data_IF_019843702495
#
_entry.id   IF_019843702495
#
_cell.length_a   1.000
_cell.length_b   1.000
_cell.length_c   1.000
_cell.angle_alpha   90.00
_cell.angle_beta   90.00
_cell.angle_gamma   90.00
#
_symmetry.space_group_name_H-M   'P 1'
#
loop_
_entity.id
_entity.type
_entity.pdbx_description
1 polymer ?
#
# COMPACT_ATOMS: atom_id res chain seq x y z
N UNK A 1 -1.58 -29.45 -24.31
CA UNK A 1 -1.51 -29.89 -23.47
C UNK A 1 0.18 -30.29 -22.87
N UNK A 2 0.88 -29.17 -21.80
CA UNK A 2 1.68 -29.64 -20.96
C UNK A 2 2.49 -28.63 -19.65
N UNK A 3 2.09 -29.24 -18.53
CA UNK A 3 3.12 -28.99 -17.81
C UNK A 3 2.96 -27.20 -16.93
N UNK A 4 2.24 -27.72 -15.92
CA UNK A 4 2.79 -26.20 -15.24
C UNK A 4 4.04 -26.75 -14.29
N UNK A 5 5.11 -25.37 -14.47
CA UNK A 5 5.78 -26.11 -13.37
C UNK A 5 5.39 -24.94 -11.75
N UNK A 6 5.32 -25.95 -10.90
CA UNK A 6 5.06 -25.65 -9.54
C UNK A 6 6.77 -25.24 -9.47
N UNK A 7 6.18 -23.67 -9.69
CA UNK A 7 7.72 -22.43 -8.99
C UNK A 7 7.59 -23.19 -7.27
N UNK A 8 9.07 -22.95 -6.69
CA UNK A 8 8.85 -22.64 -5.08
C UNK A 8 8.63 -21.30 -5.06
N UNK A 9 8.10 -21.34 -3.72
CA UNK A 9 7.82 -19.77 -3.22
C UNK A 9 9.09 -18.87 -3.03
N UNK A 10 9.20 -17.95 -4.34
CA UNK A 10 10.53 -17.83 -4.95
C UNK A 10 10.98 -16.86 -3.40
N UNK A 11 12.26 -16.39 -3.26
CA UNK A 11 12.64 -15.31 -2.07
C UNK A 11 11.67 -14.37 -2.12
N UNK A 12 11.63 -14.03 -0.95
CA UNK A 12 10.78 -13.28 0.08
C UNK A 12 11.42 -11.62 -0.43
N UNK A 13 10.68 -10.73 -1.74
CA UNK A 13 11.11 -10.01 -1.96
C UNK A 13 11.46 -9.10 -1.21
N UNK A 14 11.95 -8.26 -1.06
CA UNK A 14 12.14 -7.35 0.08
C UNK A 14 11.80 -6.11 -0.06
N UNK A 15 11.72 -5.90 -1.15
CA UNK A 15 10.43 -5.15 -2.08
C UNK A 15 9.94 -4.69 -2.79
N UNK A 16 8.50 -5.63 -2.44
CA UNK A 16 7.39 -5.73 -2.95
C UNK A 16 7.52 -4.53 -4.94
N UNK A 17 6.82 -4.67 -5.71
CA UNK A 17 6.90 -4.02 -7.13
C UNK A 17 5.53 -3.80 -7.13
N UNK A 18 5.26 -2.25 -7.13
CA UNK A 18 3.42 -1.59 -6.97
C UNK A 18 3.93 -0.87 -7.96
N UNK A 19 2.56 -0.83 -8.98
CA UNK A 19 1.90 0.43 -9.60
C UNK A 19 1.02 1.27 -9.03
N UNK A 20 0.97 2.46 -9.59
CA UNK A 20 0.15 3.27 -9.21
C UNK A 20 -0.48 3.56 -10.69
N UNK A 21 -1.96 3.09 -11.14
CA UNK A 21 -2.73 3.26 -12.18
C UNK A 21 -3.92 3.25 -12.16
N UNK A 22 -4.63 3.64 -12.78
CA UNK A 22 -6.48 3.81 -13.21
C UNK A 22 -6.07 2.32 -13.98
N UNK A 23 -7.80 1.90 -13.86
CA UNK A 23 -8.24 0.95 -14.21
C UNK A 23 -9.33 1.14 -15.35
N UNK A 24 -10.11 2.36 -15.11
CA UNK A 24 -11.02 2.97 -15.94
C UNK A 24 -10.62 4.35 -15.93
N UNK A 25 -11.48 5.29 -17.16
CA UNK A 25 -11.26 6.69 -17.41
C UNK A 25 -12.51 6.89 -16.56
N UNK A 26 -12.12 8.08 -15.68
CA UNK A 26 -13.00 8.49 -14.40
C UNK A 26 -12.74 8.12 -12.83
N UNK A 27 -11.94 6.78 -13.24
CA UNK A 27 -12.14 6.20 -11.46
C UNK A 27 -10.52 6.61 -10.80
N UNK A 28 -10.72 6.78 -9.56
CA UNK A 28 -9.24 7.29 -8.82
C UNK A 28 -8.36 6.19 -9.06
N UNK A 29 -6.85 6.38 -8.56
CA UNK A 29 -5.93 5.92 -9.02
C UNK A 29 -5.62 4.80 -7.54
N UNK A 30 -5.48 3.54 -8.16
CA UNK A 30 -5.41 2.61 -7.22
C UNK A 30 -3.49 1.87 -7.05
N UNK A 31 -3.53 0.80 -6.44
CA UNK A 31 -2.10 -0.02 -6.39
C UNK A 31 -2.72 -1.13 -6.41
N UNK A 32 -1.52 -1.75 -7.94
CA UNK A 32 -1.20 -3.05 -8.02
C UNK A 32 0.12 -3.65 -7.79
N UNK A 33 0.33 -5.29 -7.70
CA UNK A 33 1.36 -5.76 -8.29
C UNK A 33 1.61 -5.64 -9.98
N UNK A 34 3.15 -5.75 -9.87
CA UNK A 34 3.58 -4.62 -11.27
C UNK A 34 5.09 -5.75 -10.97
N UNK A 35 5.27 -5.96 -12.63
CA UNK A 35 6.60 -6.47 -12.85
C UNK A 35 7.41 -5.38 -13.16
N UNK A 36 7.29 -3.87 -13.74
CA UNK A 36 8.14 -2.60 -14.10
C UNK A 36 8.69 -2.49 -12.81
N UNK A 37 10.18 -2.45 -12.86
CA UNK A 37 10.40 -1.79 -11.80
C UNK A 37 10.43 0.11 -11.61
N UNK A 38 10.10 -0.08 -10.74
CA UNK A 38 9.76 1.43 -9.94
C UNK A 38 10.93 2.48 -9.22
N UNK A 39 10.79 3.70 -8.44
CA UNK A 39 11.56 3.94 -7.81
C UNK A 39 11.54 3.89 -6.18
N UNK A 40 12.12 4.20 -5.35
CA UNK A 40 11.98 4.49 -4.24
C UNK A 40 11.81 6.36 -3.35
N UNK A 41 11.02 5.95 -2.74
CA UNK A 41 10.77 7.99 -1.75
C UNK A 41 11.64 7.36 -0.44
N UNK A 42 11.81 8.61 -0.26
CA UNK A 42 12.47 8.53 1.84
C UNK A 42 11.37 8.34 1.89
N UNK A 43 11.56 7.31 3.43
CA UNK A 43 10.47 6.77 4.01
C UNK A 43 10.35 7.53 5.80
N UNK A 44 9.57 7.87 6.26
CA UNK A 44 9.15 8.50 7.49
C UNK A 44 8.40 7.72 8.54
N UNK A 45 8.23 7.14 9.80
CA UNK A 45 7.32 6.09 10.12
C UNK A 45 6.41 6.80 11.09
N UNK A 46 5.02 6.35 10.93
CA UNK A 46 4.38 7.06 12.05
C UNK A 46 5.14 7.87 13.37
N UNK A 47 6.03 6.86 14.12
CA UNK A 47 6.31 7.00 15.16
C UNK A 47 7.63 8.16 15.04
N UNK A 48 7.97 8.53 13.54
CA UNK A 48 9.22 9.62 13.13
C UNK A 48 8.35 10.93 12.80
N UNK A 49 7.64 10.97 13.07
CA UNK A 49 6.42 11.95 12.72
C UNK A 49 6.39 13.22 13.89
N UNK A 50 6.41 14.37 13.80
CA UNK A 50 5.96 15.60 14.83
C UNK A 50 4.65 15.15 15.04
N UNK A 51 4.40 15.37 16.49
CA UNK A 51 2.81 15.63 17.14
C UNK A 51 1.55 15.93 16.14
N UNK A 52 2.77 17.41 15.75
CA UNK A 52 1.29 18.07 15.04
C UNK A 52 1.15 17.28 13.91
N UNK A 53 2.21 16.78 12.98
CA UNK A 53 1.82 16.13 11.95
C UNK A 53 1.14 14.78 11.57
N UNK A 54 1.15 14.35 13.40
CA UNK A 54 0.31 12.92 13.50
C UNK A 54 -1.63 13.45 13.81
N UNK A 55 -1.30 14.75 14.46
CA UNK A 55 -2.45 15.45 14.84
C UNK A 55 -3.76 15.39 13.44
N UNK A 56 -2.46 16.25 12.80
CA UNK A 56 -3.13 16.60 11.34
C UNK A 56 -3.24 15.90 10.40
N UNK A 57 -2.69 14.68 10.92
CA UNK A 57 -3.30 13.06 9.54
C UNK A 57 -3.94 12.59 10.24
N UNK A 58 -4.13 12.67 11.54
CA UNK A 58 -5.60 11.71 12.34
C UNK A 58 -6.96 12.70 12.08
N UNK A 59 -7.13 14.10 12.03
CA UNK A 59 -8.21 14.86 12.17
C UNK A 59 -8.18 15.53 11.15
N UNK A 60 -7.57 15.48 9.99
CA UNK A 60 -7.88 16.10 8.78
C UNK A 60 -8.61 15.93 7.89
N UNK A 61 -9.83 16.42 7.42
CA UNK A 61 -10.36 15.37 6.27
C UNK A 61 -9.63 16.25 5.08
N UNK A 62 -9.37 15.05 4.07
CA UNK A 62 -8.59 15.14 2.85
C UNK A 62 -9.61 14.75 1.68
N UNK A 63 -10.80 14.75 2.07
CA UNK A 63 -11.74 14.36 0.93
C UNK A 63 -11.68 12.65 1.06
N UNK A 64 -10.78 11.77 1.79
CA UNK A 64 -10.32 10.59 1.67
C UNK A 64 -9.78 10.19 3.02
N UNK A 65 -9.57 9.36 3.54
CA UNK A 65 -9.37 8.62 4.90
C UNK A 65 -7.96 8.76 4.80
N UNK A 66 -7.32 8.60 5.62
CA UNK A 66 -6.02 8.26 5.80
C UNK A 66 -5.70 6.76 5.95
N UNK A 67 -4.81 6.07 5.71
CA UNK A 67 -5.03 4.47 6.07
C UNK A 67 -4.55 4.27 7.01
N UNK A 68 -3.99 4.28 7.59
CA UNK A 68 -2.83 4.19 8.96
C UNK A 68 -2.90 5.71 10.46
N UNK A 69 -3.81 5.68 10.28
CA UNK A 69 -4.41 7.03 11.27
C UNK A 69 -4.68 5.86 12.37
N UNK A 70 -5.12 6.19 14.03
CA UNK A 70 -5.74 5.27 15.16
C UNK A 70 -6.84 4.68 14.46
N UNK A 71 -7.96 5.37 13.81
CA UNK A 71 -9.65 5.27 13.03
C UNK A 71 -9.00 4.32 12.01
N UNK A 72 -8.12 4.28 11.40
CA UNK A 72 -8.39 3.54 9.92
C UNK A 72 -7.36 1.91 10.27
N UNK A 73 -6.42 2.06 10.86
CA UNK A 73 -5.17 1.01 10.71
C UNK A 73 -5.53 0.09 11.10
N UNK A 74 -6.42 -0.36 12.57
CA UNK A 74 -6.32 -1.91 12.65
C UNK A 74 -8.13 -2.74 11.50
N UNK A 75 -8.61 -1.68 11.10
CA UNK A 75 -9.81 -1.94 10.43
C UNK A 75 -9.07 -2.16 9.01
N UNK A 76 -7.94 -1.71 8.54
CA UNK A 76 -7.63 -1.68 7.53
C UNK A 76 -6.41 -3.24 7.79
N UNK A 77 -5.50 -3.30 8.13
CA UNK A 77 -5.08 -4.72 8.45
C UNK A 77 -6.31 -6.20 8.31
N UNK A 78 -6.89 -5.74 9.08
CA UNK A 78 -8.20 -6.59 9.00
C UNK A 78 -8.50 -7.28 7.70
N UNK A 79 -8.79 -5.66 6.79
CA UNK A 79 -8.93 -6.26 5.41
C UNK A 79 -7.73 -6.51 4.10
N UNK A 80 -7.28 -6.27 4.91
CA UNK A 80 -5.28 -6.28 4.01
C UNK A 80 -4.89 -7.80 4.33
N UNK A 81 -5.79 -8.52 4.99
CA UNK A 81 -4.99 -9.96 5.39
C UNK A 81 -5.92 -10.95 4.31
N UNK A 82 -4.82 -11.88 3.87
CA UNK A 82 -4.68 -12.58 2.43
C UNK A 82 -5.88 -13.63 3.02
N UNK A 83 -5.96 -14.34 4.31
CA UNK A 83 -6.37 -15.50 4.36
C UNK A 83 -7.76 -14.66 5.06
#
# INVERSE_FOLDING_TARGET
MAMMPSGPCSQATRNPLVAYHRNLPGEHLTLADTRYRGGKQPAVSWSGLTEEARQTLEAYDFGHRVPFNSDNFGPNLARAYYR
#
